data_IF_822631633572
#
_entry.id   IF_822631633572
#
_cell.length_a   1.000
_cell.length_b   1.000
_cell.length_c   1.000
_cell.angle_alpha   90.00
_cell.angle_beta   90.00
_cell.angle_gamma   90.00
#
_symmetry.space_group_name_H-M   'P 1'
#
loop_
_entity.id
_entity.type
_entity.pdbx_description
1 polymer ?
#
# COMPACT_ATOMS: atom_id res chain seq x y z
N UNK A 1 29.57 -3.51 6.10
CA UNK A 1 28.25 -3.75 6.36
C UNK A 1 27.74 -4.21 4.80
N UNK A 2 26.59 -4.93 4.33
CA UNK A 2 26.59 -4.92 3.02
C UNK A 2 25.94 -3.71 2.14
N UNK A 3 26.62 -3.40 1.42
CA UNK A 3 25.87 -2.08 0.61
C UNK A 3 26.70 -0.96 1.05
N UNK A 4 27.73 -0.72 2.08
CA UNK A 4 28.76 0.24 2.48
C UNK A 4 29.41 0.48 1.23
N UNK A 5 29.85 2.09 0.61
CA UNK A 5 30.45 2.54 -0.28
C UNK A 5 29.99 2.32 -1.37
N UNK A 6 28.82 1.98 -1.36
CA UNK A 6 28.28 1.66 -2.78
C UNK A 6 27.20 2.92 -3.34
N UNK A 7 26.83 2.54 -4.68
CA UNK A 7 25.94 3.62 -5.15
C UNK A 7 25.10 2.54 -5.34
N UNK A 8 23.87 2.86 -4.68
CA UNK A 8 22.48 2.49 -4.29
C UNK A 8 21.34 2.80 -5.00
N UNK A 9 20.97 2.24 -6.25
CA UNK A 9 19.49 2.53 -6.97
C UNK A 9 18.47 2.15 -6.26
N UNK A 10 17.17 2.48 -5.93
CA UNK A 10 16.05 1.54 -5.18
C UNK A 10 15.25 2.37 -6.40
N UNK A 11 14.11 1.13 -6.54
CA UNK A 11 13.33 1.58 -7.81
C UNK A 11 11.99 1.38 -7.37
N UNK A 12 11.23 2.21 -6.88
CA UNK A 12 9.61 2.18 -6.38
C UNK A 12 10.21 3.10 -5.23
N UNK A 13 8.69 3.44 -4.68
CA UNK A 13 8.53 4.84 -3.81
C UNK A 13 7.34 4.25 -2.34
N UNK A 14 6.94 2.79 -2.61
CA UNK A 14 6.24 2.60 -1.20
C UNK A 14 6.88 2.21 -0.18
N UNK A 15 6.13 1.45 0.64
CA UNK A 15 6.66 1.25 2.36
C UNK A 15 8.47 0.18 2.05
N UNK A 16 8.39 -0.98 1.03
CA UNK A 16 9.78 -1.23 1.41
C UNK A 16 11.20 -0.78 0.60
N UNK A 17 10.58 0.50 -0.64
CA UNK A 17 11.79 1.13 -1.22
C UNK A 17 12.36 2.41 0.05
N UNK A 18 11.46 3.07 0.50
CA UNK A 18 11.19 3.70 1.77
C UNK A 18 12.63 3.29 3.07
N UNK A 19 11.93 1.84 3.39
CA UNK A 19 12.76 1.01 4.41
C UNK A 19 13.99 0.55 3.40
N UNK A 20 14.05 -0.04 2.47
CA UNK A 20 16.01 0.08 2.04
C UNK A 20 16.45 1.10 2.11
N UNK A 21 15.73 2.42 1.48
CA UNK A 21 16.53 3.73 1.43
C UNK A 21 16.95 4.11 2.73
N UNK A 22 16.61 3.85 3.78
CA UNK A 22 16.94 4.03 4.88
C UNK A 22 17.90 3.44 5.49
N UNK A 23 17.52 2.30 5.19
CA UNK A 23 18.22 1.08 6.07
C UNK A 23 19.94 1.28 5.10
N UNK A 24 19.92 1.95 3.79
CA UNK A 24 21.30 1.44 3.03
C UNK A 24 22.02 3.35 3.33
N UNK A 25 21.13 4.15 3.33
CA UNK A 25 22.06 5.50 3.89
C UNK A 25 22.53 4.83 5.42
N UNK A 26 21.44 4.61 6.66
CA UNK A 26 22.28 4.61 7.33
C UNK A 26 23.11 3.49 7.64
N UNK A 27 23.32 2.47 6.69
CA UNK A 27 24.88 1.53 6.59
C UNK A 27 25.89 2.12 6.39
N UNK A 28 25.68 3.04 5.14
CA UNK A 28 27.14 4.04 5.27
C UNK A 28 26.96 3.80 3.22
N UNK A 29 25.94 3.79 2.45
CA UNK A 29 25.90 3.51 1.31
C UNK A 29 26.29 5.13 0.72
N UNK A 30 27.41 5.43 -0.56
CA UNK A 30 28.10 6.37 -0.57
C UNK A 30 27.15 7.23 -1.89
N UNK A 31 26.36 6.88 -1.93
CA UNK A 31 24.80 7.41 -2.33
C UNK A 31 23.53 6.35 -2.49
N UNK A 32 22.25 6.76 -2.34
CA UNK A 32 21.17 6.44 -2.33
C UNK A 32 20.28 7.46 -3.48
N UNK A 33 19.71 6.57 -4.29
CA UNK A 33 18.86 7.41 -5.31
C UNK A 33 17.78 6.57 -5.22
N UNK A 34 16.19 6.83 -4.89
CA UNK A 34 15.28 6.70 -4.87
C UNK A 34 14.32 6.51 -6.01
N UNK A 35 13.52 6.00 -6.87
CA UNK A 35 13.00 6.43 -8.71
C UNK A 35 11.54 6.12 -7.64
N UNK A 36 11.20 7.39 -8.27
CA UNK A 36 9.81 7.39 -8.05
C UNK A 36 9.07 7.52 -9.71
N UNK A 37 8.74 6.75 -9.79
CA UNK A 37 7.63 6.69 -11.14
C UNK A 37 6.77 7.47 -11.27
N UNK A 38 5.62 7.48 -10.08
CA UNK A 38 4.23 8.10 -9.93
C UNK A 38 4.36 8.60 -8.55
N UNK A 39 3.12 9.63 -7.87
CA UNK A 39 2.70 10.49 -7.16
C UNK A 39 2.72 9.37 -5.60
N UNK A 40 3.09 9.04 -4.95
CA UNK A 40 2.99 8.60 -3.44
C UNK A 40 2.48 9.05 -2.41
N UNK A 41 1.24 8.23 -1.75
CA UNK A 41 0.68 8.84 -0.55
C UNK A 41 1.84 8.79 0.49
N UNK A 42 2.39 9.52 1.28
CA UNK A 42 2.90 9.82 2.45
C UNK A 42 2.23 10.15 3.62
N UNK A 43 2.34 9.25 4.60
CA UNK A 43 1.94 9.83 6.40
C UNK A 43 2.47 9.26 7.29
N UNK A 44 2.83 10.30 8.38
CA UNK A 44 3.45 9.83 9.27
C UNK A 44 3.09 8.55 10.55
N UNK A 45 4.10 7.84 10.95
CA UNK A 45 3.69 7.22 12.04
C UNK A 45 3.07 7.72 12.81
N UNK A 46 3.37 8.90 13.64
CA UNK A 46 2.40 10.29 14.38
C UNK A 46 0.85 10.25 14.11
N UNK A 47 0.42 10.55 13.32
CA UNK A 47 -0.71 10.32 12.30
C UNK A 47 -1.29 8.81 12.60
N UNK A 48 -0.69 8.46 12.26
CA UNK A 48 -1.10 6.43 11.67
C UNK A 48 -1.16 5.77 13.24
N UNK A 49 -0.46 6.72 14.66
CA UNK A 49 -0.41 6.22 15.59
C UNK A 49 -1.67 6.62 16.03
N UNK A 50 -1.80 7.73 16.07
CA UNK A 50 -3.04 8.85 16.88
C UNK A 50 -4.45 7.78 16.52
N UNK A 51 -4.71 7.77 14.82
CA UNK A 51 -5.84 6.95 14.12
C UNK A 51 -5.57 5.82 14.89
N UNK A 52 -4.74 4.83 14.95
CA UNK A 52 -4.88 3.35 15.74
C UNK A 52 -5.42 3.32 16.83
N UNK A 53 -5.01 4.74 17.44
CA UNK A 53 -5.38 4.72 18.93
C UNK A 53 -6.78 5.04 18.97
N UNK A 54 -7.05 5.77 18.23
CA UNK A 54 -8.76 6.54 17.96
C UNK A 54 -9.54 5.27 17.80
N UNK A 55 -8.96 4.25 17.59
CA UNK A 55 -10.32 3.26 16.31
C UNK A 55 -9.78 2.23 17.19
N UNK A 56 -8.93 1.67 18.19
CA UNK A 56 -8.49 1.04 18.94
C UNK A 56 -8.07 1.11 20.25
N UNK A 57 -9.02 1.76 20.82
CA UNK A 57 -8.50 2.58 22.57
C UNK A 57 -8.16 0.72 23.32
N UNK A 58 -7.06 1.75 23.99
CA UNK A 58 -6.93 0.35 25.01
C UNK A 58 -8.00 0.47 26.21
N UNK A 59 -8.23 -1.13 26.50
CA UNK A 59 -9.13 -1.62 27.16
C UNK A 59 -10.50 -1.57 26.99
N UNK A 60 -10.84 -1.31 25.84
CA UNK A 60 -12.31 -1.29 25.26
C UNK A 60 -12.28 -2.89 24.87
N UNK A 61 -13.71 -3.35 24.88
CA UNK A 61 -14.13 -4.32 23.93
C UNK A 61 -13.37 -4.70 22.81
N UNK A 62 -13.18 -6.16 21.98
CA UNK A 62 -12.91 -6.05 20.95
C UNK A 62 -13.52 -5.96 19.84
N UNK A 63 -15.29 -6.77 20.88
CA UNK A 63 -16.15 -7.14 19.66
C UNK A 63 -16.79 -5.83 19.54
N UNK A 64 -17.10 -5.18 20.42
CA UNK A 64 -17.58 -3.53 20.22
C UNK A 64 -16.66 -2.64 19.41
N UNK A 65 -15.54 -2.99 19.40
CA UNK A 65 -14.35 -2.15 18.40
C UNK A 65 -14.92 -2.76 16.87
N UNK A 66 -15.01 -3.87 16.97
CA UNK A 66 -14.83 -4.58 15.57
C UNK A 66 -16.38 -4.48 15.01
N UNK A 67 -17.22 -4.20 15.86
CA UNK A 67 -18.75 -4.03 15.16
C UNK A 67 -18.64 -2.31 14.62
N UNK A 68 -17.86 -1.08 15.54
CA UNK A 68 -18.00 -0.06 15.02
C UNK A 68 -17.26 0.35 14.14
N UNK A 69 -16.12 -0.36 13.97
CA UNK A 69 -15.09 -0.15 12.20
C UNK A 69 -15.83 -0.66 11.33
N UNK A 70 -16.38 -2.13 11.33
CA UNK A 70 -17.34 -2.57 10.28
C UNK A 70 -18.76 -2.34 9.89
N UNK A 71 -19.21 -1.44 10.91
CA UNK A 71 -20.57 -1.11 11.55
C UNK A 71 -20.46 0.58 10.19
N UNK A 72 -19.38 1.04 9.98
CA UNK A 72 -18.80 2.06 9.39
C UNK A 72 -18.91 2.03 7.60
N UNK A 73 -20.02 2.14 6.84
CA UNK A 73 -19.02 1.91 5.38
C UNK A 73 -18.35 2.53 4.84
N UNK A 74 -18.15 1.87 3.82
CA UNK A 74 -16.65 2.32 2.97
C UNK A 74 -16.74 3.59 2.34
N UNK A 75 -18.20 3.77 2.17
CA UNK A 75 -18.41 5.32 1.23
C UNK A 75 -18.56 6.10 2.20
N UNK A 76 -18.71 6.09 3.35
CA UNK A 76 -19.13 6.58 4.67
C UNK A 76 -17.69 7.41 4.78
N UNK A 77 -16.85 6.26 5.29
CA UNK A 77 -15.46 6.02 6.01
C UNK A 77 -14.48 6.76 5.00
N UNK A 78 -14.51 7.41 3.08
CA UNK A 78 -14.07 8.04 2.29
C UNK A 78 -14.44 9.78 3.04
N UNK A 79 -15.81 10.00 3.22
CA UNK A 79 -16.30 11.05 3.62
C UNK A 79 -15.38 11.63 4.65
N UNK A 80 -15.56 11.02 5.62
CA UNK A 80 -14.83 11.14 6.95
C UNK A 80 -13.47 11.35 6.59
N UNK A 81 -12.71 10.25 5.86
CA UNK A 81 -10.91 10.27 5.18
C UNK A 81 -10.99 11.27 4.79
N UNK A 82 -11.52 11.94 3.42
CA UNK A 82 -11.21 13.12 3.16
C UNK A 82 -10.93 14.54 3.60
N UNK A 83 -12.24 14.53 4.88
CA UNK A 83 -12.09 15.39 6.23
C UNK A 83 -11.10 15.11 7.03
N UNK A 84 -10.67 14.50 7.36
CA UNK A 84 -9.64 13.72 8.43
C UNK A 84 -7.92 14.35 7.96
N UNK A 85 -7.89 14.13 5.85
CA UNK A 85 -7.09 13.83 5.95
C UNK A 85 -6.39 15.51 5.70
N UNK A 86 -7.27 16.57 5.46
CA UNK A 86 -6.68 18.41 5.66
C UNK A 86 -6.25 18.21 7.40
N UNK A 87 -6.41 17.95 8.43
CA UNK A 87 -5.79 17.70 9.87
C UNK A 87 -4.28 16.70 9.67
N UNK A 88 -4.35 15.80 8.89
CA UNK A 88 -3.60 14.88 8.69
C UNK A 88 -2.44 16.05 8.04
N UNK A 89 -2.33 16.27 6.69
CA UNK A 89 -2.23 17.52 5.99
C UNK A 89 -1.30 18.18 6.86
N UNK A 90 -2.42 19.02 7.69
CA UNK A 90 -1.19 20.29 8.91
C UNK A 90 -0.37 19.41 9.70
N UNK A 91 -0.27 18.33 10.04
CA UNK A 91 0.23 17.57 11.18
C UNK A 91 1.49 17.21 10.11
N UNK A 92 1.44 16.92 9.34
CA UNK A 92 2.79 16.69 8.43
C UNK A 92 3.13 17.45 7.66
N UNK A 93 2.75 18.49 7.39
CA UNK A 93 2.91 19.84 6.44
C UNK A 93 4.57 19.68 6.52
N UNK A 94 5.13 19.73 7.78
CA UNK A 94 6.46 20.32 7.18
C UNK A 94 7.14 19.02 6.77
N UNK A 95 7.19 17.63 6.97
CA UNK A 95 7.94 16.66 6.31
C UNK A 95 6.92 16.56 4.53
N UNK A 96 5.74 16.62 4.47
CA UNK A 96 5.02 17.11 3.32
C UNK A 96 6.71 17.84 2.09
N UNK A 97 6.44 19.12 3.07
CA UNK A 97 6.90 20.40 1.94
C UNK A 97 8.89 20.17 2.13
N UNK A 98 9.37 19.52 3.16
CA UNK A 98 10.66 18.91 2.90
C UNK A 98 10.95 17.74 1.49
N UNK A 99 9.82 16.67 1.34
CA UNK A 99 9.63 15.97 0.56
C UNK A 99 9.24 16.66 -0.68
N UNK A 100 8.50 17.71 -1.06
CA UNK A 100 8.07 18.09 -2.13
C UNK A 100 9.53 19.34 -2.75
N UNK A 101 10.33 19.57 -1.67
CA UNK A 101 11.16 20.87 -1.90
C UNK A 101 12.53 19.36 -2.58
N UNK A 102 12.77 18.86 -2.15
CA UNK A 102 13.75 17.67 -2.59
C UNK A 102 13.00 17.00 -3.93
N UNK A 103 12.41 17.15 -4.47
CA UNK A 103 11.63 16.77 -5.69
C UNK A 103 10.72 15.16 -5.89
N UNK A 104 10.34 15.25 -4.47
CA UNK A 104 9.43 13.89 -4.34
C UNK A 104 7.97 14.75 -4.49
N UNK A 105 7.86 13.73 -4.90
CA UNK A 105 5.89 13.26 -5.79
C UNK A 105 4.97 13.13 -4.62
N UNK A 106 4.35 14.06 -3.49
CA UNK A 106 3.13 13.61 -2.90
C UNK A 106 2.02 13.73 -3.55
N UNK A 107 0.97 12.66 -3.15
CA UNK A 107 -0.20 13.09 -3.40
C UNK A 107 -1.51 12.38 -2.19
N UNK A 108 -2.33 12.96 -1.88
CA UNK A 108 -3.43 12.17 -1.16
C UNK A 108 -4.17 11.10 -1.03
N UNK A 109 -3.88 10.52 -3.24
CA UNK A 109 -4.82 10.05 -3.49
C UNK A 109 -5.92 10.35 -3.97
N UNK A 110 -6.72 9.59 -4.58
CA UNK A 110 -8.27 9.96 -5.64
C UNK A 110 -8.82 10.54 -4.39
N UNK A 111 -9.50 11.77 -4.81
CA UNK A 111 -10.67 12.60 -4.06
C UNK A 111 -9.75 13.11 -2.97
N UNK A 112 -8.46 13.15 -2.61
CA UNK A 112 -7.63 13.49 -1.45
C UNK A 112 -8.19 12.59 0.15
N UNK A 113 -8.41 11.36 -0.32
CA UNK A 113 -8.74 10.59 0.63
C UNK A 113 -7.42 9.93 1.77
N UNK A 114 -6.53 10.25 1.19
CA UNK A 114 -5.38 9.65 2.01
C UNK A 114 -5.11 8.01 2.27
N UNK A 115 -4.31 8.14 3.14
CA UNK A 115 -3.31 6.88 3.57
C UNK A 115 -4.50 5.30 3.21
N UNK A 116 -5.47 6.31 4.59
CA UNK A 116 -6.25 4.40 4.51
C UNK A 116 -7.66 4.43 3.62
N UNK A 117 -7.67 5.28 3.06
CA UNK A 117 -8.54 4.77 1.43
C UNK A 117 -7.30 3.78 0.62
N UNK A 118 -6.26 4.44 0.57
CA UNK A 118 -5.48 3.93 -0.20
C UNK A 118 -4.90 2.28 -0.25
N UNK A 119 -5.16 2.06 1.15
CA UNK A 119 -4.70 0.77 1.34
C UNK A 119 -6.34 -0.28 0.75
N UNK A 120 -7.43 0.24 0.94
CA UNK A 120 -9.04 -0.12 0.27
C UNK A 120 -8.35 -0.48 -1.10
N UNK A 121 -8.35 0.65 -2.04
CA UNK A 121 -8.65 0.37 -2.95
C UNK A 121 -7.54 -0.27 -4.12
N UNK A 122 -6.11 -0.13 -3.75
CA UNK A 122 -4.96 -0.56 -4.14
C UNK A 122 -4.23 -1.08 -3.75
N UNK A 123 -3.81 -1.69 -2.09
CA UNK A 123 -3.09 -1.94 -1.65
C UNK A 123 -1.27 -1.72 -1.94
N UNK A 124 -1.16 -0.59 -2.20
CA UNK A 124 0.28 -0.54 -3.18
C UNK A 124 0.16 1.10 -3.35
N UNK A 125 1.41 1.95 -3.25
CA UNK A 125 1.80 3.21 -3.42
C UNK A 125 1.15 4.12 -2.20
N UNK A 126 1.57 4.13 -1.09
CA UNK A 126 1.73 4.67 -0.34
C UNK A 126 3.01 4.26 0.68
N UNK A 127 3.71 4.72 1.49
CA UNK A 127 4.21 4.06 2.75
C UNK A 127 4.02 5.37 3.74
N UNK A 128 4.03 4.86 5.07
CA UNK A 128 3.90 5.15 6.58
C UNK A 128 5.43 5.76 6.85
N UNK A 129 5.81 6.68 6.94
CA UNK A 129 7.08 7.87 7.25
C UNK A 129 7.58 7.19 8.59
N UNK A 130 8.36 6.67 8.65
CA UNK A 130 9.60 6.41 9.99
C UNK A 130 11.36 6.80 10.15
N UNK A 131 11.40 7.48 9.52
CA UNK A 131 12.54 8.48 9.27
C UNK A 131 13.04 8.36 7.74
N UNK A 132 12.67 8.18 6.55
CA UNK A 132 13.22 8.20 5.42
C UNK A 132 12.64 9.06 4.80
N UNK A 133 11.66 10.26 5.03
CA UNK A 133 10.82 11.22 4.52
C UNK A 133 12.42 12.40 5.38
N UNK A 134 12.65 12.75 6.33
CA UNK A 134 13.73 13.36 6.37
C UNK A 134 15.11 13.06 5.63
N UNK A 135 15.50 12.08 5.67
CA UNK A 135 16.86 11.44 4.78
C UNK A 135 16.48 12.10 3.54
N UNK A 136 15.34 11.85 2.96
CA UNK A 136 15.25 12.57 1.52
C UNK A 136 15.32 14.42 1.76
N UNK A 137 14.32 14.87 2.60
CA UNK A 137 14.42 16.43 2.54
C UNK A 137 15.98 16.66 2.89
N UNK A 138 16.78 15.98 3.89
CA UNK A 138 18.02 16.39 3.93
C UNK A 138 19.22 16.39 2.50
N UNK A 139 18.34 15.38 1.82
CA UNK A 139 19.27 15.05 0.76
C UNK A 139 20.34 14.14 0.93
N UNK A 140 20.21 12.91 1.88
CA UNK A 140 20.85 12.29 2.14
C UNK A 140 20.21 10.62 1.18
N UNK A 141 18.84 11.06 0.95
CA UNK A 141 18.38 10.05 0.00
C UNK A 141 18.12 10.67 -1.22
N UNK A 142 18.41 10.91 -2.61
CA UNK A 142 18.25 11.55 -3.62
C UNK A 142 16.73 11.01 -4.58
N UNK A 143 16.13 12.03 -5.16
CA UNK A 143 14.93 11.02 -5.70
C UNK A 143 14.73 11.40 -7.40
N UNK A 144 14.87 10.48 -7.99
CA UNK A 144 14.28 10.42 -9.56
C UNK A 144 13.27 10.43 -9.49
N UNK A 145 12.25 11.63 -10.04
CA UNK A 145 10.95 11.59 -10.35
C UNK A 145 10.65 11.50 -11.47
N UNK A 146 9.25 10.90 -11.77
CA UNK A 146 8.47 11.16 -12.97
C UNK A 146 8.98 9.93 -14.37
N UNK A 147 10.41 9.68 -14.34
CA UNK A 147 10.88 8.76 -15.12
C UNK A 147 11.36 7.34 -15.14
N UNK A 148 10.81 6.43 -16.03
CA UNK A 148 10.95 5.33 -16.52
C UNK A 148 12.47 5.07 -16.83
N UNK A 149 12.52 3.85 -16.78
CA UNK A 149 14.12 3.03 -16.98
C UNK A 149 13.98 2.87 -18.08
N UNK A 150 14.85 3.02 -18.71
CA UNK A 150 14.89 2.79 -20.59
C UNK A 150 15.80 2.11 -20.33
N UNK A 151 17.14 1.65 -19.96
CA UNK A 151 18.15 0.48 -19.84
C UNK A 151 18.94 0.89 -18.84
N UNK A 152 19.47 -0.59 -18.21
CA UNK A 152 20.17 -0.57 -17.36
C UNK A 152 21.47 -1.00 -18.29
N UNK A 153 22.61 -0.73 -18.02
CA UNK A 153 23.76 -0.69 -18.02
C UNK A 153 25.16 -1.40 -17.02
N UNK A 154 26.26 -1.88 -17.73
CA UNK A 154 26.64 -2.92 -16.61
C UNK A 154 27.33 -1.84 -15.39
N UNK A 155 27.20 -0.30 -15.09
CA UNK A 155 27.81 0.05 -13.89
C UNK A 155 26.58 1.63 -13.86
N UNK A 156 25.27 1.69 -14.47
CA UNK A 156 24.33 2.62 -14.13
C UNK A 156 22.72 2.46 -15.07
N UNK A 157 22.10 3.11 -14.41
CA UNK A 157 20.62 3.75 -15.02
C UNK A 157 20.40 4.08 -15.56
N UNK A 158 19.65 4.17 -17.13
CA UNK A 158 19.72 5.56 -17.82
C UNK A 158 18.21 5.40 -17.83
N UNK A 159 17.54 6.61 -17.89
CA UNK A 159 16.44 7.09 -17.52
C UNK A 159 15.70 7.42 -19.57
N UNK A 160 14.29 7.49 -19.03
CA UNK A 160 13.69 8.08 -20.73
C UNK A 160 14.11 9.52 -20.86
N UNK A 161 14.17 10.74 -19.96
CA UNK A 161 14.76 11.96 -20.50
C UNK A 161 16.34 11.91 -20.82
N UNK A 162 16.97 10.45 -20.80
CA UNK A 162 18.56 10.86 -20.92
C UNK A 162 19.52 10.62 -19.76
N UNK A 163 19.08 11.15 -18.71
CA UNK A 163 19.64 10.71 -17.36
C UNK A 163 20.18 9.62 -17.43
N UNK A 164 21.85 9.60 -17.12
CA UNK A 164 21.96 8.22 -16.43
C UNK A 164 22.69 8.11 -14.73
N UNK A 165 22.22 7.22 -14.52
CA UNK A 165 22.78 7.62 -12.48
C UNK A 165 23.30 6.07 -12.49
N UNK A 166 24.79 6.63 -12.23
CA UNK A 166 25.74 5.08 -12.03
C UNK A 166 25.10 4.80 -10.83
N UNK A 167 25.32 2.85 -10.84
CA UNK A 167 25.15 2.66 -9.77
C UNK A 167 26.08 1.35 -10.09
N UNK A 168 26.06 1.30 -8.15
CA UNK A 168 27.03 -0.38 -7.73
C UNK A 168 25.95 -1.37 -7.42
N UNK A 169 24.91 -1.19 -7.56
CA UNK A 169 23.62 -1.99 -6.76
C UNK A 169 22.01 -1.02 -7.42
N UNK A 170 21.13 -2.34 -7.62
CA UNK A 170 19.95 -1.82 -7.82
C UNK A 170 18.70 -2.93 -7.50
N UNK A 171 18.01 -1.99 -6.33
CA UNK A 171 17.22 -3.04 -5.91
C UNK A 171 15.88 -2.30 -6.28
N UNK A 172 14.81 -3.46 -7.06
CA UNK A 172 13.70 -3.54 -7.46
C UNK A 172 12.60 -3.91 -6.04
N UNK A 173 12.36 -2.59 -5.61
CA UNK A 173 11.14 -2.77 -4.68
C UNK A 173 9.83 -2.41 -5.14
N UNK A 174 9.52 -3.21 -6.42
CA UNK A 174 8.04 -2.32 -7.09
C UNK A 174 7.08 -3.19 -6.59
N UNK A 175 6.96 -4.02 -5.59
CA UNK A 175 5.92 -4.64 -5.22
C UNK A 175 5.63 -5.94 -5.35
N UNK A 176 4.64 -6.70 -5.71
CA UNK A 176 4.55 -8.30 -5.82
C UNK A 176 3.34 -8.06 -6.55
N UNK A 177 3.25 -9.38 -7.66
CA UNK A 177 1.88 -9.49 -8.41
C UNK A 177 1.12 -9.86 -7.48
N UNK A 178 -0.30 -9.71 -7.93
CA UNK A 178 -1.43 -9.89 -7.71
C UNK A 178 -1.56 -11.71 -6.86
N UNK A 179 -2.80 -12.01 -6.52
CA UNK A 179 -2.54 -13.78 -6.39
C UNK A 179 -3.36 -14.35 -7.49
N UNK A 180 -3.99 -13.92 -8.35
CA UNK A 180 -3.99 -14.62 -9.89
C UNK A 180 -3.10 -15.22 -10.52
N UNK A 181 -1.77 -14.82 -10.76
CA UNK A 181 -0.55 -15.66 -11.54
C UNK A 181 -0.04 -16.50 -10.53
N UNK A 182 -0.44 -17.06 -9.47
CA UNK A 182 -0.05 -17.93 -8.52
C UNK A 182 -1.30 -18.77 -8.22
N UNK A 183 -2.69 -18.29 -8.27
CA UNK A 183 -3.59 -19.30 -8.81
C UNK A 183 -4.17 -20.22 -9.65
N UNK A 184 -3.20 -19.74 -10.87
CA UNK A 184 -3.06 -20.34 -12.27
C UNK A 184 -2.83 -21.07 -12.45
N UNK A 185 -1.49 -21.06 -12.02
CA UNK A 185 -0.41 -22.32 -11.89
C UNK A 185 -1.01 -23.56 -11.14
N UNK A 186 -2.21 -23.28 -10.16
CA UNK A 186 -2.62 -24.35 -8.86
C UNK A 186 -4.24 -24.71 -9.34
N UNK A 187 -5.09 -24.04 -9.62
CA UNK A 187 -6.29 -24.24 -10.41
C UNK A 187 -6.38 -24.43 -11.93
N UNK A 188 -5.41 -23.69 -12.41
CA UNK A 188 -5.34 -23.55 -14.11
C UNK A 188 -6.20 -22.29 -14.18
N UNK A 189 -6.37 -21.79 -15.47
CA UNK A 189 -6.59 -20.60 -15.81
C UNK A 189 -8.11 -20.15 -16.36
N UNK A 190 -8.74 -21.40 -16.57
CA UNK A 190 -10.09 -21.65 -16.70
C UNK A 190 -10.87 -20.91 -15.34
N UNK A 191 -10.24 -21.68 -14.43
CA UNK A 191 -10.56 -21.21 -12.91
C UNK A 191 -10.65 -19.87 -12.47
N UNK A 192 -9.23 -19.41 -12.88
CA UNK A 192 -9.02 -18.56 -12.08
C UNK A 192 -9.66 -16.74 -13.00
N UNK A 193 -9.87 -17.02 -14.25
CA UNK A 193 -10.80 -16.27 -15.03
C UNK A 193 -12.35 -16.15 -14.67
N UNK A 194 -13.33 -17.17 -13.97
CA UNK A 194 -14.22 -17.16 -12.87
C UNK A 194 -13.82 -16.60 -11.86
N UNK A 195 -13.00 -16.08 -11.26
CA UNK A 195 -12.73 -15.62 -9.96
C UNK A 195 -13.32 -14.03 -9.83
N UNK A 196 -12.90 -13.43 -11.10
CA UNK A 196 -13.59 -12.20 -11.21
C UNK A 196 -12.14 -11.46 -10.53
N UNK A 197 -12.43 -9.92 -9.94
CA UNK A 197 -11.22 -8.71 -9.47
C UNK A 197 -11.34 -9.41 -7.97
N UNK A 198 -10.59 -9.85 -7.27
CA UNK A 198 -9.95 -9.64 -5.70
C UNK A 198 -9.37 -8.56 -5.40
N UNK A 199 -10.18 -7.53 -4.21
CA UNK A 199 -9.52 -6.43 -3.73
C UNK A 199 -9.94 -5.69 -4.57
N UNK A 200 -9.70 -4.21 -3.61
CA UNK A 200 -9.97 -2.66 -4.45
C UNK A 200 -11.85 -2.78 -4.27
N UNK A 201 -11.94 -1.47 -4.36
CA UNK A 201 -13.74 -0.84 -4.54
C UNK A 201 -14.52 -1.30 -5.19
N UNK A 202 -15.64 -1.80 -5.43
CA UNK A 202 -16.22 -1.88 -6.47
C UNK A 202 -17.29 -0.82 -6.53
N UNK A 203 -18.18 -0.34 -7.50
CA UNK A 203 -19.20 0.70 -8.27
C UNK A 203 -20.30 0.80 -6.71
N UNK A 204 -20.40 -0.33 -5.97
CA UNK A 204 -20.99 0.34 -4.51
C UNK A 204 -20.04 0.95 -3.06
N UNK A 205 -18.51 0.59 -3.75
CA UNK A 205 -18.18 1.12 -2.40
C UNK A 205 -17.62 0.15 -1.53
N UNK A 206 -17.86 -1.18 -2.07
CA UNK A 206 -17.22 -2.54 -0.98
C UNK A 206 -16.57 -3.07 -1.66
N UNK A 207 -15.59 -3.23 -0.89
CA UNK A 207 -14.14 -4.37 -0.98
C UNK A 207 -14.79 -5.45 -1.98
N UNK A 208 -13.95 -5.87 -3.17
CA UNK A 208 -14.31 -6.73 -3.82
C UNK A 208 -13.78 -8.09 -3.42
N UNK A 209 -14.57 -9.26 -3.71
CA UNK A 209 -14.18 -10.64 -3.46
C UNK A 209 -14.06 -10.80 -2.09
N UNK A 210 -14.17 -9.95 -0.85
CA UNK A 210 -13.71 -10.08 0.73
C UNK A 210 -15.12 -10.98 1.41
N UNK A 211 -14.76 -12.12 1.56
CA UNK A 211 -15.41 -12.86 2.38
C UNK A 211 -17.05 -12.83 2.07
N UNK A 212 -17.23 -12.54 0.46
CA UNK A 212 -18.40 -13.00 -0.17
C UNK A 212 -18.22 -14.06 -1.44
N UNK A 213 -18.88 -14.51 -1.96
CA UNK A 213 -19.08 -15.79 -3.04
C UNK A 213 -18.00 -15.13 -4.25
N UNK A 214 -17.09 -15.63 -4.95
CA UNK A 214 -16.69 -15.42 -6.16
C UNK A 214 -17.47 -15.50 -7.08
N UNK A 215 -16.79 -15.47 -8.23
CA UNK A 215 -18.09 -15.57 -9.67
C UNK A 215 -17.27 -17.09 -10.04
N UNK A 216 -16.64 -17.56 -9.65
CA UNK A 216 -16.27 -19.27 -9.44
C UNK A 216 -17.02 -20.10 -8.35
N UNK A 217 -17.86 -21.02 -8.58
CA UNK A 217 -18.51 -21.84 -7.57
C UNK A 217 -17.46 -22.39 -6.32
N UNK A 218 -17.66 -22.20 -5.17
CA UNK A 218 -16.96 -23.39 -4.21
C UNK A 218 -16.02 -21.83 -3.75
N UNK A 219 -15.42 -21.35 -4.57
CA UNK A 219 -14.27 -20.30 -3.85
C UNK A 219 -14.16 -18.73 -3.32
N UNK A 220 -14.06 -19.14 -2.31
CA UNK A 220 -13.90 -17.60 -1.58
C UNK A 220 -12.40 -17.54 -1.03
N UNK A 221 -12.44 -15.96 -0.87
CA UNK A 221 -11.37 -14.95 -0.83
C UNK A 221 -11.70 -14.50 0.68
N UNK A 222 -10.15 -14.81 1.66
CA UNK A 222 -10.66 -13.96 2.88
C UNK A 222 -9.38 -13.61 2.98
N UNK A 223 -9.47 -12.24 2.47
CA UNK A 223 -8.21 -11.12 2.17
C UNK A 223 -8.46 -10.25 3.42
N UNK A 224 -7.45 -9.32 4.27
CA UNK A 224 -7.86 -8.59 5.22
C UNK A 224 -7.11 -8.56 6.77
N UNK A 225 -6.98 -7.51 7.36
CA UNK A 225 -6.49 -7.72 8.74
C UNK A 225 -7.29 -8.66 9.32
N UNK A 226 -7.01 -8.94 10.65
CA UNK A 226 -7.76 -9.48 12.22
C UNK A 226 -9.12 -8.92 12.36
N UNK A 227 -9.11 -7.94 12.12
CA UNK A 227 -10.56 -7.06 12.46
C UNK A 227 -11.80 -7.48 11.01
N UNK A 228 -11.32 -7.99 9.85
CA UNK A 228 -12.03 -7.99 8.97
C UNK A 228 -12.44 -9.70 8.97
N UNK A 229 -11.41 -10.54 9.28
CA UNK A 229 -11.32 -11.88 9.79
C UNK A 229 -12.51 -12.30 10.86
N UNK A 230 -12.48 -11.43 11.75
CA UNK A 230 -12.63 -12.23 13.11
C UNK A 230 -14.50 -11.54 12.94
N UNK A 231 -14.43 -10.39 12.00
CA UNK A 231 -15.69 -9.88 11.83
C UNK A 231 -16.94 -10.91 10.88
N UNK A 232 -16.02 -11.15 9.55
CA UNK A 232 -16.43 -12.07 8.82
C UNK A 232 -16.79 -13.45 8.47
N UNK A 233 -15.93 -14.24 9.29
CA UNK A 233 -15.53 -15.21 8.76
C UNK A 233 -16.59 -16.35 9.31
N UNK A 234 -17.51 -15.67 10.42
CA UNK A 234 -18.47 -15.96 10.81
C UNK A 234 -19.81 -16.40 9.88
N UNK A 235 -19.77 -15.19 9.06
CA UNK A 235 -20.81 -14.80 8.42
C UNK A 235 -20.78 -15.63 6.70
N UNK A 236 -19.54 -15.62 6.47
CA UNK A 236 -19.06 -16.53 4.90
C UNK A 236 -19.54 -18.00 5.75
N UNK A 237 -19.01 -18.65 6.67
CA UNK A 237 -19.38 -19.66 7.25
C UNK A 237 -20.92 -20.26 7.43
N UNK A 238 -21.79 -19.61 7.97
CA UNK A 238 -23.21 -19.38 7.92
C UNK A 238 -23.35 -19.70 6.43
N UNK A 239 -23.18 -18.53 5.05
CA UNK A 239 -23.48 -18.17 4.00
C UNK A 239 -23.21 -19.90 3.58
N UNK A 240 -22.03 -20.69 3.31
CA UNK A 240 -21.35 -21.77 2.91
C UNK A 240 -22.30 -22.82 3.23
N UNK A 241 -22.65 -22.98 5.15
CA UNK A 241 -23.79 -24.09 5.66
C UNK A 241 -25.13 -24.10 5.29
N UNK A 242 -25.78 -22.57 4.94
CA UNK A 242 -27.04 -22.16 3.87
C UNK A 242 -27.08 -23.15 2.79
N UNK A 243 -25.79 -22.84 1.97
CA UNK A 243 -25.92 -23.55 0.71
C UNK A 243 -26.18 -25.00 0.93
N UNK A 244 -25.04 -25.58 1.64
CA UNK A 244 -25.12 -27.02 2.19
C UNK A 244 -26.43 -27.29 2.43
N UNK A 245 -27.07 -26.94 3.15
CA UNK A 245 -28.68 -26.88 3.96
C UNK A 245 -29.37 -26.84 2.57
N UNK A 246 -29.36 -26.53 1.40
CA UNK A 246 -29.78 -26.37 0.25
C UNK A 246 -31.15 -25.13 0.92
N UNK A 247 -30.61 -23.99 1.37
CA UNK A 247 -31.44 -22.79 1.58
C UNK A 247 -30.90 -21.51 0.60
N UNK A 248 -29.93 -21.60 0.42
CA UNK A 248 -29.68 -20.95 -0.44
C UNK A 248 -28.81 -21.26 -1.76
N UNK A 249 -28.53 -20.67 -3.08
CA UNK A 249 -27.78 -21.40 -4.04
C UNK A 249 -27.08 -20.36 -4.69
N UNK A 250 -25.53 -20.78 -5.07
CA UNK A 250 -24.59 -20.16 -5.62
C UNK A 250 -24.76 -19.78 -6.88
#
# INVERSE_FOLDING_TARGET
KKHAGQRVVVVGSGNSAADICQDVAVRGAAKVTMVQRSPTVVVSDKVTAFRTAMAFPDGAPQDVIDLKNTGTPLALLRIIMVENQKWANMLDKDMHDGLKKAGFMVTDGPDGAGHLLRVYEKARGFFIDVGCSALIADGKVHVKPGQEISKITEKSVVFADGEEIEADAIVWATGYDGPKPKWSRIFGEEVVDRIGEVWGMNEEGEVRAGYKPTEQPGLYFCGGDFAVSRMYTKQLALYIRAIEAGLLKQ
#
